data_IF_153099401360
#
_entry.id   IF_153099401360
#
_cell.length_a   1.000
_cell.length_b   1.000
_cell.length_c   1.000
_cell.angle_alpha   90.00
_cell.angle_beta   90.00
_cell.angle_gamma   90.00
#
_symmetry.space_group_name_H-M   'P 1'
#
loop_
_entity.id
_entity.type
_entity.pdbx_description
1 polymer ?
#
# COMPACT_ATOMS: atom_id res chain seq x y z
N UNK A 1 6.13 7.67 -16.55
CA UNK A 1 5.14 7.69 -16.06
C UNK A 1 3.86 7.11 -16.81
N UNK A 2 3.58 7.88 -18.11
CA UNK A 2 2.36 8.07 -18.65
C UNK A 2 2.59 6.34 -19.23
N UNK A 3 3.74 5.88 -19.61
CA UNK A 3 3.69 4.47 -20.64
C UNK A 3 3.06 3.44 -19.68
N UNK A 4 3.66 3.24 -18.34
CA UNK A 4 3.67 2.94 -17.00
C UNK A 4 2.03 2.82 -16.70
N UNK A 5 1.47 3.79 -16.72
CA UNK A 5 -0.23 4.21 -16.25
C UNK A 5 -1.08 3.56 -17.72
N UNK A 6 -0.57 3.66 -19.04
CA UNK A 6 -1.18 3.23 -20.03
C UNK A 6 -0.90 1.13 -20.27
N UNK A 7 0.04 1.11 -19.66
CA UNK A 7 0.36 -0.17 -19.28
C UNK A 7 -0.38 -1.38 -18.40
N UNK A 8 -0.56 -0.84 -17.30
CA UNK A 8 -1.53 -0.85 -16.10
C UNK A 8 -2.86 -0.76 -16.14
N UNK A 9 -3.32 0.41 -17.47
CA UNK A 9 -4.43 0.51 -17.86
C UNK A 9 -4.66 -0.62 -18.92
N UNK A 10 -3.88 -1.02 -19.55
CA UNK A 10 -4.16 -2.44 -20.63
C UNK A 10 -4.29 -2.90 -19.94
N UNK A 11 -3.95 -4.13 -18.68
CA UNK A 11 -4.66 -5.25 -18.11
C UNK A 11 -5.63 -5.11 -17.73
N UNK A 12 -6.51 -3.97 -17.56
CA UNK A 12 -7.85 -3.68 -17.14
C UNK A 12 -8.63 -4.14 -17.78
N UNK A 13 -7.91 -4.08 -19.12
CA UNK A 13 -8.86 -4.49 -20.62
C UNK A 13 -10.31 -3.62 -20.87
N UNK A 14 -10.36 -2.73 -20.89
CA UNK A 14 -11.31 -1.35 -20.97
C UNK A 14 -11.95 -1.42 -21.93
N UNK A 15 -13.48 -0.87 -21.66
CA UNK A 15 -14.32 -0.37 -22.94
C UNK A 15 -13.92 0.35 -23.93
N UNK A 16 -14.61 0.46 -24.85
CA UNK A 16 -14.39 1.28 -25.83
C UNK A 16 -14.51 2.75 -25.08
N UNK A 17 -15.63 3.50 -23.90
CA UNK A 17 -16.05 4.56 -23.33
C UNK A 17 -14.52 4.58 -22.10
N UNK A 18 -13.78 3.85 -22.04
CA UNK A 18 -12.66 3.54 -20.85
C UNK A 18 -12.90 3.10 -19.91
N UNK A 19 -13.92 2.10 -19.68
CA UNK A 19 -14.79 1.72 -18.45
C UNK A 19 -13.93 0.48 -18.19
N UNK A 20 -13.18 -0.15 -17.19
CA UNK A 20 -12.64 -0.82 -16.82
C UNK A 20 -13.20 -1.98 -16.53
N UNK A 21 -13.16 -3.18 -17.60
CA UNK A 21 -14.09 -4.42 -17.40
C UNK A 21 -13.45 -5.01 -15.89
N UNK A 22 -12.12 -5.12 -15.93
CA UNK A 22 -11.25 -6.03 -15.25
C UNK A 22 -10.62 -5.59 -13.75
N UNK A 23 -10.58 -6.08 -12.62
CA UNK A 23 -10.59 -5.06 -11.57
C UNK A 23 -8.53 -5.58 -11.10
N UNK A 24 -7.40 -4.64 -11.32
CA UNK A 24 -6.02 -4.77 -10.98
C UNK A 24 -5.92 -4.37 -10.11
N UNK A 25 -5.45 -5.82 -8.83
CA UNK A 25 -4.73 -5.73 -7.74
C UNK A 25 -3.56 -5.87 -7.20
N UNK A 26 -3.12 -4.92 -6.64
CA UNK A 26 -1.69 -5.10 -6.59
C UNK A 26 -0.89 -5.16 -5.65
N UNK A 27 -0.15 -6.70 -4.75
CA UNK A 27 -0.32 -6.15 -3.57
C UNK A 27 1.37 -6.02 -3.43
N UNK A 28 1.33 -4.88 -2.08
CA UNK A 28 2.66 -4.65 -1.81
C UNK A 28 3.23 -5.29 -0.60
N UNK A 29 3.76 -6.23 -0.56
CA UNK A 29 4.03 -6.81 1.22
C UNK A 29 5.11 -6.02 2.12
N UNK A 30 5.32 -6.22 2.71
CA UNK A 30 6.82 -5.74 3.90
C UNK A 30 7.23 -4.15 3.41
N UNK A 31 6.35 -3.37 3.02
CA UNK A 31 6.79 -2.21 2.90
C UNK A 31 7.59 -1.40 3.66
N UNK A 32 7.49 -1.55 5.00
CA UNK A 32 8.01 -1.21 5.90
C UNK A 32 9.35 -1.71 6.58
N UNK A 33 9.71 -3.20 5.89
CA UNK A 33 11.09 -3.62 5.70
C UNK A 33 12.40 -2.88 4.89
N UNK A 34 11.70 -2.02 3.76
CA UNK A 34 12.34 -1.38 2.81
C UNK A 34 13.38 0.21 3.27
N UNK A 35 14.28 0.25 2.63
CA UNK A 35 15.24 1.21 3.34
C UNK A 35 14.06 2.49 3.17
N UNK A 36 14.23 3.45 3.88
CA UNK A 36 13.64 4.60 4.30
C UNK A 36 12.65 5.24 2.68
N UNK A 37 13.91 5.97 1.98
CA UNK A 37 13.87 6.76 0.85
C UNK A 37 13.18 5.64 -0.29
N UNK A 38 13.53 4.74 -0.39
CA UNK A 38 13.16 3.60 -1.11
C UNK A 38 11.28 3.05 -0.81
N UNK A 39 11.07 3.35 0.37
CA UNK A 39 9.32 3.15 0.81
C UNK A 39 8.45 3.95 0.44
N UNK A 40 9.08 4.96 0.69
CA UNK A 40 8.45 6.61 0.41
C UNK A 40 8.54 6.53 -0.82
N UNK A 41 9.48 6.93 -2.32
CA UNK A 41 9.70 6.61 -3.50
C UNK A 41 8.53 5.95 -4.06
N UNK A 42 8.70 4.74 -3.64
CA UNK A 42 7.42 3.81 -3.81
C UNK A 42 5.88 3.95 -3.54
N UNK A 43 5.86 4.85 -2.52
CA UNK A 43 4.29 5.71 -1.84
C UNK A 43 3.77 6.77 -3.00
N UNK A 44 4.84 7.17 -3.11
CA UNK A 44 4.93 8.57 -4.13
C UNK A 44 4.43 7.82 -5.51
N UNK A 45 5.25 6.61 -6.18
CA UNK A 45 4.96 6.67 -7.47
C UNK A 45 3.45 5.72 -7.20
N UNK A 46 2.78 5.36 -6.25
CA UNK A 46 1.15 4.36 -6.14
C UNK A 46 0.44 5.70 -6.13
N UNK A 47 0.77 6.97 -5.46
CA UNK A 47 -0.18 7.77 -5.09
C UNK A 47 -0.54 8.37 -6.67
N UNK A 48 -0.24 8.62 -7.54
CA UNK A 48 -0.10 9.01 -8.94
C UNK A 48 -1.23 7.65 -9.92
N UNK A 49 -1.13 6.67 -9.44
CA UNK A 49 -1.91 5.44 -9.46
C UNK A 49 -3.42 4.86 -9.32
N UNK A 50 -3.67 5.71 -8.21
CA UNK A 50 -4.57 5.13 -7.31
C UNK A 50 -6.06 5.79 -7.93
N UNK A 51 -5.72 6.87 -9.09
CA UNK A 51 -6.93 8.43 -9.69
C UNK A 51 -7.30 6.72 -10.72
N UNK A 52 -6.20 5.85 -11.17
CA UNK A 52 -7.08 5.03 -12.40
C UNK A 52 -7.97 3.91 -11.94
N UNK A 53 -9.13 4.20 -12.68
CA UNK A 53 -10.47 3.30 -12.57
C UNK A 53 -9.62 1.27 -12.36
N UNK A 54 -10.41 0.84 -12.27
CA UNK A 54 -10.12 -0.47 -11.97
C UNK A 54 -8.09 -1.11 -11.44
N UNK A 55 -8.01 -0.07 -10.87
CA UNK A 55 -6.70 -0.55 -10.09
C UNK A 55 -6.75 -0.26 -8.74
N UNK A 56 -6.59 -1.25 -8.16
CA UNK A 56 -6.20 -0.97 -6.41
C UNK A 56 -4.95 -1.75 -6.04
N UNK A 57 -4.42 -0.73 -4.72
CA UNK A 57 -3.15 -1.54 -4.19
C UNK A 57 -3.57 -1.54 -2.70
N UNK A 58 -3.03 -2.74 -2.61
CA UNK A 58 -2.98 -3.38 -1.19
C UNK A 58 -1.47 -3.37 -0.49
N UNK A 59 -1.64 -2.90 0.72
CA UNK A 59 -0.07 -2.21 1.19
C UNK A 59 -0.08 -3.63 2.27
N UNK A 60 0.45 -4.71 2.44
CA UNK A 60 0.68 -5.19 3.71
C UNK A 60 2.13 -5.18 4.73
N UNK A 61 1.82 -3.89 5.53
CA UNK A 61 2.58 -3.45 5.78
C UNK A 61 2.05 -3.09 7.37
N UNK A 62 3.30 -2.92 8.20
CA UNK A 62 3.34 -2.36 9.47
C UNK A 62 3.46 -0.92 9.63
N UNK A 63 2.16 -0.60 9.73
CA UNK A 63 1.89 1.25 9.66
C UNK A 63 3.14 1.81 10.74
N UNK A 64 3.60 0.98 12.13
CA UNK A 64 4.30 2.11 12.73
C UNK A 64 5.63 1.85 12.02
N UNK A 65 5.94 0.57 11.57
CA UNK A 65 7.34 0.80 11.22
C UNK A 65 7.47 1.79 9.65
N UNK A 66 6.71 1.81 9.08
CA UNK A 66 6.67 2.51 7.79
C UNK A 66 6.59 3.89 8.20
N UNK A 67 5.55 4.50 9.61
CA UNK A 67 6.06 5.83 10.03
C UNK A 67 7.64 6.10 10.71
N UNK A 68 8.22 5.21 10.96
CA UNK A 68 9.55 5.36 11.75
C UNK A 68 10.10 5.36 10.30
N UNK A 69 9.92 5.35 9.12
CA UNK A 69 10.81 5.29 7.69
C UNK A 69 10.47 6.98 7.26
N UNK A 70 9.23 7.52 7.83
CA UNK A 70 8.85 8.57 7.54
C UNK A 70 9.91 9.92 7.85
N UNK A 71 9.75 9.44 9.73
CA UNK A 71 10.77 10.10 10.82
C UNK A 71 11.79 9.88 9.88
N UNK A 72 12.29 8.84 10.32
CA UNK A 72 14.28 8.86 9.38
C UNK A 72 14.03 9.17 8.18
N UNK A 73 13.24 9.54 7.11
CA UNK A 73 13.75 10.39 6.25
C UNK A 73 13.68 12.16 6.31
N UNK A 74 12.91 12.54 7.10
CA UNK A 74 12.40 13.35 7.23
C UNK A 74 12.56 14.59 8.67
N UNK A 75 12.99 13.88 9.35
CA UNK A 75 13.73 14.31 11.25
C UNK A 75 12.12 13.74 11.92
N UNK A 76 12.63 13.80 13.23
CA UNK A 76 11.73 13.40 13.94
C UNK A 76 10.46 14.28 14.61
N UNK A 77 10.65 15.47 13.82
CA UNK A 77 9.85 16.87 14.10
C UNK A 77 8.59 16.34 13.51
N UNK A 78 8.35 15.77 12.36
CA UNK A 78 7.27 15.07 11.54
C UNK A 78 5.82 14.53 11.92
N UNK A 79 4.64 14.69 11.52
CA UNK A 79 3.44 14.06 11.87
C UNK A 79 3.53 13.05 10.95
N UNK A 80 4.59 11.78 11.24
CA UNK A 80 4.43 10.45 10.46
C UNK A 80 3.21 10.09 9.81
N UNK A 81 2.51 10.07 10.68
CA UNK A 81 0.84 9.37 10.41
C UNK A 81 -0.13 10.55 9.74
N UNK A 82 0.19 11.23 9.89
CA UNK A 82 -0.67 12.32 9.01
C UNK A 82 0.02 12.59 7.24
N UNK A 83 1.35 11.74 7.62
CA UNK A 83 2.14 11.78 6.34
C UNK A 83 1.52 10.73 5.76
N UNK A 84 1.30 9.70 6.23
CA UNK A 84 0.96 8.73 5.31
C UNK A 84 -0.66 8.17 5.07
N UNK A 85 -1.06 9.00 6.19
CA UNK A 85 -2.90 9.39 4.88
C UNK A 85 -3.08 9.76 4.14
N UNK A 86 -2.09 10.64 3.43
CA UNK A 86 -2.11 11.24 2.07
C UNK A 86 -2.15 10.16 0.95
N UNK A 87 -1.54 8.52 1.20
CA UNK A 87 -1.36 7.54 0.20
C UNK A 87 -2.23 5.99 1.29
N UNK A 88 -3.03 6.09 2.30
CA UNK A 88 -3.80 5.07 2.79
C UNK A 88 -5.27 5.45 2.81
N UNK A 89 -6.00 5.10 1.82
CA UNK A 89 -7.75 5.38 2.21
C UNK A 89 -8.61 5.30 2.98
N UNK A 90 -7.81 3.65 2.92
CA UNK A 90 -8.48 2.33 4.22
C UNK A 90 -7.16 1.76 4.87
N UNK A 91 -7.29 1.56 5.93
CA UNK A 91 -6.74 0.63 7.10
C UNK A 91 -7.55 -0.24 7.38
N UNK A 92 -6.95 -2.01 7.12
CA UNK A 92 -7.88 -3.17 8.20
C UNK A 92 -6.95 -3.76 8.69
N UNK A 93 -6.50 -3.25 10.22
CA UNK A 93 -6.31 -4.31 11.14
C UNK A 93 -6.31 -5.90 11.05
N UNK A 94 -5.07 -6.50 10.64
CA UNK A 94 -5.11 -7.67 10.98
C UNK A 94 -5.19 -8.96 12.29
N UNK A 95 -6.64 -9.32 12.33
CA UNK A 95 -6.43 -10.04 13.64
C UNK A 95 -5.83 -11.38 13.42
N UNK A 96 -4.46 -11.11 14.60
CA UNK A 96 -3.90 -12.64 14.71
C UNK A 96 -4.91 -13.41 15.11
N UNK A 97 -4.58 -14.88 14.19
CA UNK A 97 -5.54 -15.72 14.72
C UNK A 97 -5.41 -15.70 16.60
N UNK A 98 -6.00 -16.83 17.09
CA UNK A 98 -5.99 -16.67 18.61
C UNK A 98 -6.06 -17.69 18.71
N UNK A 99 -5.26 -18.77 18.22
CA UNK A 99 -4.62 -20.55 18.45
C UNK A 99 -4.21 -20.08 20.21
N UNK A 100 -5.00 -20.62 21.28
CA UNK A 100 -4.89 -20.37 22.51
C UNK A 100 -3.94 -21.77 22.15
N UNK A 101 -2.93 -22.13 22.90
CA UNK A 101 -2.29 -23.44 22.71
C UNK A 101 -3.47 -24.37 23.77
N UNK A 102 -3.79 -25.72 23.54
CA UNK A 102 -4.69 -26.17 23.93
C UNK A 102 -3.69 -26.74 25.12
N UNK A 103 -4.08 -26.42 26.34
CA UNK A 103 -3.32 -27.11 27.56
C UNK A 103 -3.61 -28.19 27.97
N UNK A 104 -2.74 -29.42 27.14
CA UNK A 104 -3.22 -30.79 27.49
C UNK A 104 -2.59 -30.86 28.41
N UNK A 105 -2.93 -30.53 29.84
CA UNK A 105 -2.07 -31.16 31.02
C UNK A 105 -2.65 -32.81 31.28
N UNK A 106 -1.34 -33.32 31.76
CA UNK A 106 -1.88 -34.79 32.60
C UNK A 106 -2.23 -34.46 34.02
#
# INVERSE_FOLDING_TARGET
MDQFRAALTSLTEPNADGTPQKKLVIVIDELDRCRPDYALQLLEVIKHFFATPGIHFVLGTNMQELANSVRARYGAGIDADRYLHKFVQITMPMKQSNNKPSNSQQ
#
